data_IF_018036993487
#
_entry.id   IF_018036993487
#
_cell.length_a   1.000
_cell.length_b   1.000
_cell.length_c   1.000
_cell.angle_alpha   90.00
_cell.angle_beta   90.00
_cell.angle_gamma   90.00
#
_symmetry.space_group_name_H-M   'P 1'
#
loop_
_entity.id
_entity.type
_entity.pdbx_description
1 polymer ?
#
# COMPACT_ATOMS: atom_id res chain seq x y z
N UNK A 1 -18.35 10.15 4.55
CA UNK A 1 -17.45 11.30 4.69
C UNK A 1 -16.55 10.68 6.27
N UNK A 2 -15.34 10.33 6.24
CA UNK A 2 -14.66 10.04 7.13
C UNK A 2 -13.43 8.81 5.98
N UNK A 3 -12.15 8.95 4.93
CA UNK A 3 -12.04 8.52 4.08
C UNK A 3 -11.00 9.38 3.32
N UNK A 4 -10.76 10.59 3.77
CA UNK A 4 -9.75 11.13 3.04
C UNK A 4 -9.08 11.89 3.99
N UNK A 5 -8.50 11.58 4.29
CA UNK A 5 -6.88 12.32 4.96
C UNK A 5 -5.86 13.11 3.96
N UNK A 6 -4.52 13.77 4.49
CA UNK A 6 -4.58 14.10 3.04
C UNK A 6 -3.72 13.51 2.34
N UNK A 7 -3.47 12.51 2.38
CA UNK A 7 -2.87 11.01 1.61
C UNK A 7 -4.14 10.15 0.88
N UNK A 8 -4.33 10.32 0.48
CA UNK A 8 -5.16 9.25 -0.27
C UNK A 8 -4.45 8.31 -1.03
N UNK A 9 -4.13 7.10 -0.46
CA UNK A 9 -3.62 6.05 -0.34
C UNK A 9 -4.05 5.05 -1.87
N UNK A 10 -3.83 5.10 -3.17
CA UNK A 10 -4.68 4.09 -3.84
C UNK A 10 -4.86 2.64 -3.53
N UNK A 11 -5.71 2.65 -4.35
CA UNK A 11 -6.07 1.02 -4.11
C UNK A 11 -5.67 0.18 -4.13
N UNK A 12 -4.77 0.58 -5.06
CA UNK A 12 -3.80 -0.54 -5.64
C UNK A 12 -2.70 -0.38 -4.28
N UNK A 13 -2.05 0.07 -3.88
CA UNK A 13 -1.24 0.36 -2.73
C UNK A 13 -1.48 -0.46 -1.34
N UNK A 14 -3.27 0.24 -1.06
CA UNK A 14 -3.73 -0.84 -0.02
C UNK A 14 -3.44 -2.54 -0.42
N UNK A 15 -3.81 -2.88 -1.24
CA UNK A 15 -3.76 -4.22 -1.80
C UNK A 15 -2.50 -4.28 -1.92
N UNK A 16 -1.50 -3.56 -2.09
CA UNK A 16 0.25 -4.34 -2.04
C UNK A 16 0.97 -4.29 -0.81
N UNK A 17 0.47 -3.56 0.16
CA UNK A 17 0.82 -3.52 1.84
C UNK A 17 -0.01 -4.31 2.12
N UNK A 18 -1.07 -4.93 2.10
CA UNK A 18 -2.12 -5.78 2.38
C UNK A 18 -1.21 -7.15 2.56
N UNK A 19 -0.97 -7.87 1.12
CA UNK A 19 -0.17 -8.62 0.42
C UNK A 19 1.20 -8.82 1.30
N UNK A 20 1.85 -7.78 1.02
CA UNK A 20 3.29 -7.95 1.69
C UNK A 20 3.14 -8.02 3.57
N UNK A 21 2.11 -7.71 3.80
CA UNK A 21 1.83 -7.81 5.17
C UNK A 21 1.25 -9.49 5.11
N UNK A 22 0.32 -10.12 4.65
CA UNK A 22 -0.09 -11.47 4.56
C UNK A 22 1.25 -12.18 4.20
N UNK A 23 2.09 -11.82 3.72
CA UNK A 23 3.18 -12.79 3.14
C UNK A 23 4.53 -12.35 4.01
N UNK A 24 4.76 -11.35 5.03
CA UNK A 24 5.28 -11.62 5.83
C UNK A 24 5.37 -12.03 7.18
N UNK A 25 3.96 -12.09 7.58
CA UNK A 25 3.05 -13.21 9.10
C UNK A 25 2.88 -14.25 8.68
N UNK A 26 1.85 -14.09 7.77
CA UNK A 26 1.64 -15.78 7.46
C UNK A 26 2.98 -16.92 6.71
N UNK A 27 3.49 -15.88 5.49
CA UNK A 27 4.22 -16.75 4.20
C UNK A 27 3.26 -16.97 3.43
N UNK A 28 3.69 -17.92 2.68
CA UNK A 28 3.02 -18.34 1.43
C UNK A 28 1.39 -19.11 1.55
N UNK A 29 0.13 -18.39 0.89
CA UNK A 29 -0.83 -18.41 0.90
C UNK A 29 -1.29 -19.55 0.97
N UNK A 30 -2.26 -19.94 2.15
CA UNK A 30 -2.78 -21.10 2.57
C UNK A 30 -4.57 -20.86 2.53
N UNK A 31 -4.74 -20.17 1.83
CA UNK A 31 -6.73 -20.14 2.08
C UNK A 31 -6.88 -20.56 0.70
N UNK A 32 -8.37 -20.98 0.12
CA UNK A 32 -8.75 -21.10 -1.37
C UNK A 32 -8.92 -19.55 -1.39
N UNK A 33 -8.96 -19.72 -3.33
CA UNK A 33 -9.50 -18.61 -3.49
C UNK A 33 -11.21 -18.08 -3.41
N UNK A 34 -11.49 -16.63 -3.20
CA UNK A 34 -12.63 -16.26 -2.60
C UNK A 34 -13.31 -16.40 -3.76
N UNK A 35 -15.08 -16.69 -3.39
CA UNK A 35 -15.90 -16.57 -4.53
C UNK A 35 -16.14 -15.24 -5.61
N UNK A 36 -16.23 -15.56 -6.74
CA UNK A 36 -16.36 -14.59 -8.00
C UNK A 36 -16.99 -13.25 -7.36
N UNK A 37 -18.15 -13.18 -6.56
CA UNK A 37 -19.35 -12.10 -6.08
C UNK A 37 -18.10 -11.85 -5.56
N UNK A 38 -17.22 -11.96 -4.49
CA UNK A 38 -16.41 -11.16 -3.68
C UNK A 38 -15.04 -10.04 -4.48
N UNK A 39 -15.31 -9.10 -5.21
CA UNK A 39 -14.11 -8.82 -5.95
C UNK A 39 -12.76 -8.46 -4.81
N UNK A 40 -13.51 -7.65 -4.10
CA UNK A 40 -12.03 -6.85 -3.14
C UNK A 40 -11.59 -7.92 -2.59
N UNK A 41 -12.30 -9.38 -1.71
CA UNK A 41 -11.31 -10.24 -1.75
C UNK A 41 -10.93 -10.88 -2.55
N UNK A 42 -11.20 -11.27 -3.38
CA UNK A 42 -9.92 -12.18 -4.53
C UNK A 42 -9.30 -11.36 -4.92
N UNK A 43 -9.17 -10.19 -5.00
CA UNK A 43 -7.91 -8.86 -5.52
C UNK A 43 -6.74 -8.99 -4.45
N UNK A 44 -7.31 -9.53 -2.88
CA UNK A 44 -6.41 -9.08 -1.94
C UNK A 44 -5.94 -10.87 -2.09
N UNK A 45 -6.40 -11.80 -2.67
CA UNK A 45 -5.90 -13.02 -2.52
C UNK A 45 -4.80 -12.91 -3.56
N UNK A 46 -5.53 -12.86 -4.68
CA UNK A 46 -4.92 -12.26 -6.02
C UNK A 46 -3.11 -11.84 -5.87
N UNK A 47 -3.64 -10.75 -5.28
CA UNK A 47 -2.08 -9.64 -4.99
C UNK A 47 -1.26 -10.48 -3.54
N UNK A 48 -2.10 -11.62 -2.23
CA UNK A 48 -1.05 -12.02 -1.98
C UNK A 48 -0.40 -13.39 -2.67
N UNK A 49 -1.31 -14.26 -3.15
CA UNK A 49 -0.41 -15.52 -4.51
C UNK A 49 0.25 -14.90 -5.20
N UNK A 50 0.35 -13.89 -5.45
CA UNK A 50 1.43 -13.18 -6.80
C UNK A 50 2.93 -12.87 -5.80
N UNK A 51 2.69 -12.94 -4.60
CA UNK A 51 4.41 -12.60 -3.22
C UNK A 51 4.46 -14.60 -3.40
N UNK A 52 3.61 -15.75 -3.32
CA UNK A 52 3.87 -16.81 -2.90
C UNK A 52 5.61 -17.22 -3.53
N UNK A 53 6.11 -17.78 -2.47
CA UNK A 53 7.43 -17.85 -2.80
C UNK A 53 8.40 -17.04 -2.29
N UNK A 54 8.12 -15.93 -1.82
CA UNK A 54 8.89 -14.93 -1.15
C UNK A 54 9.02 -15.12 0.24
N UNK A 55 10.28 -15.28 0.86
CA UNK A 55 10.65 -15.08 2.14
C UNK A 55 10.11 -13.90 2.89
N UNK A 56 9.40 -14.35 4.52
CA UNK A 56 9.01 -13.48 5.00
C UNK A 56 10.04 -12.25 5.74
N UNK A 57 11.31 -12.25 5.19
CA UNK A 57 12.78 -11.10 5.29
C UNK A 57 12.23 -10.33 4.07
N UNK A 58 12.31 -10.67 2.44
CA UNK A 58 12.40 -9.78 1.95
C UNK A 58 11.27 -9.64 1.47
N UNK A 59 9.70 -9.88 2.41
CA UNK A 59 8.35 -9.09 2.10
C UNK A 59 8.75 -8.47 3.11
N UNK A 60 9.04 -8.24 4.29
CA UNK A 60 9.40 -7.11 5.04
C UNK A 60 9.79 -5.90 4.38
N UNK A 61 11.33 -6.12 3.78
CA UNK A 61 11.82 -5.27 3.40
C UNK A 61 10.92 -4.64 2.03
N UNK A 62 10.54 -5.34 1.09
CA UNK A 62 9.55 -4.27 0.54
C UNK A 62 8.63 -3.91 0.87
N UNK A 63 7.78 -4.15 2.07
CA UNK A 63 7.01 -3.17 3.29
C UNK A 63 7.70 -2.27 3.41
N UNK A 64 8.62 -2.32 3.51
CA UNK A 64 9.54 -0.95 4.08
C UNK A 64 9.61 0.14 3.04
N UNK A 65 10.04 -0.51 1.63
CA UNK A 65 10.55 0.15 0.95
C UNK A 65 9.47 1.11 0.17
N UNK A 66 8.39 0.20 -0.17
CA UNK A 66 6.55 0.72 -0.07
C UNK A 66 6.52 2.03 0.80
N UNK A 67 6.82 1.72 1.68
CA UNK A 67 6.23 2.89 2.91
C UNK A 67 7.23 3.91 2.81
N UNK A 68 8.55 3.84 3.01
CA UNK A 68 9.31 4.91 2.54
C UNK A 68 9.31 5.66 1.36
N UNK A 69 8.67 5.36 0.38
CA UNK A 69 8.38 5.91 -0.92
C UNK A 69 7.09 6.68 -0.62
N UNK A 70 5.93 5.89 -0.21
CA UNK A 70 4.74 6.59 0.64
C UNK A 70 4.87 8.15 1.24
N UNK A 71 6.23 8.02 2.14
CA UNK A 71 6.82 9.19 3.15
C UNK A 71 7.43 9.99 2.44
N UNK A 72 7.85 9.76 1.04
CA UNK A 72 8.78 10.76 0.42
C UNK A 72 7.34 11.44 -0.37
N UNK A 73 6.60 10.85 -1.21
CA UNK A 73 5.53 11.47 -1.53
C UNK A 73 5.22 12.59 -1.15
N UNK A 74 4.36 11.91 0.50
CA UNK A 74 3.28 13.11 0.98
C UNK A 74 4.88 14.15 1.58
N UNK A 75 5.84 14.08 1.54
CA UNK A 75 6.69 15.15 1.89
C UNK A 75 6.81 16.20 0.69
N UNK A 76 6.76 15.66 -0.79
CA UNK A 76 6.40 16.14 -1.82
C UNK A 76 5.17 16.98 -2.32
N UNK A 77 4.49 16.13 -1.49
CA UNK A 77 3.05 16.85 -1.60
C UNK A 77 2.57 18.03 -0.61
N UNK A 78 2.92 17.81 0.64
CA UNK A 78 2.96 18.62 1.70
C UNK A 78 4.21 20.46 1.12
N UNK A 79 5.49 19.73 0.63
CA UNK A 79 5.95 20.79 0.64
C UNK A 79 5.73 21.63 -0.53
N UNK A 80 5.01 20.83 -2.18
CA UNK A 80 4.02 21.46 -3.05
C UNK A 80 2.95 22.26 -2.34
N UNK A 81 2.49 21.91 -1.31
CA UNK A 81 1.26 22.95 -0.77
C UNK A 81 1.67 23.87 0.49
N UNK A 82 2.86 23.60 0.51
CA UNK A 82 3.57 24.55 1.69
C UNK A 82 4.12 25.57 0.80
N UNK A 83 4.72 25.55 -0.42
CA UNK A 83 5.22 26.40 -1.24
C UNK A 83 4.27 26.74 -2.24
N UNK A 84 3.17 26.26 -2.37
CA UNK A 84 1.52 27.26 -2.84
C UNK A 84 1.29 28.18 -2.13
N UNK A 85 1.80 28.52 -0.59
CA UNK A 85 1.22 29.31 0.34
C UNK A 85 1.92 30.45 0.44
N UNK A 86 3.30 30.32 -0.11
CA UNK A 86 4.00 31.74 -0.47
C UNK A 86 4.83 32.71 -1.89
N UNK A 87 3.45 32.73 -2.68
CA UNK A 87 3.11 33.55 -3.50
C UNK A 87 2.88 35.27 -3.38
N UNK A 88 2.72 35.50 -2.13
CA UNK A 88 1.60 36.72 -1.54
C UNK A 88 2.20 37.22 -0.53
N UNK A 89 3.48 37.29 -0.04
CA UNK A 89 4.44 38.38 0.54
C UNK A 89 5.29 39.26 -0.30
N UNK A 90 5.03 40.51 -0.81
CA UNK A 90 5.70 41.72 -1.54
C UNK A 90 4.39 42.92 -0.96
#
# INVERSE_FOLDING_TARGET
MYHSGPVSTSNSQKLEFYSLFKQSTIGDVNTERPGIFSIIERKKWDSWKALEGTSKEDAKQRYIDVLLDMFDKIAEVRAMKLGALIPYTF
#
